data_IF_852626369123
#
_entry.id   IF_852626369123
#
_cell.length_a   1.000
_cell.length_b   1.000
_cell.length_c   1.000
_cell.angle_alpha   90.00
_cell.angle_beta   90.00
_cell.angle_gamma   90.00
#
_symmetry.space_group_name_H-M   'P 1'
#
loop_
_entity.id
_entity.type
_entity.pdbx_description
1 polymer ?
#
# COMPACT_ATOMS: atom_id res chain seq x y z
N UNK A 1 4.26 -9.81 -12.46
CA UNK A 1 2.58 -9.55 -13.03
C UNK A 1 2.61 -8.36 -13.15
N UNK A 2 2.56 -7.82 -14.54
CA UNK A 2 1.97 -6.26 -15.07
C UNK A 2 0.39 -6.21 -14.57
N UNK A 3 0.98 -4.49 -13.49
CA UNK A 3 0.04 -4.01 -13.17
C UNK A 3 -0.30 -2.25 -13.73
N UNK A 4 0.78 -2.32 -14.60
CA UNK A 4 0.58 -0.76 -15.10
C UNK A 4 -0.31 -0.32 -15.48
N UNK A 5 -1.85 -0.93 -15.79
CA UNK A 5 -3.40 -0.02 -16.04
C UNK A 5 -4.04 -0.80 -14.84
N UNK A 6 -3.69 -1.31 -13.95
CA UNK A 6 -4.34 -1.25 -13.13
C UNK A 6 -4.79 0.06 -11.76
N UNK A 7 -5.90 0.39 -11.83
CA UNK A 7 -6.46 1.55 -11.35
C UNK A 7 -6.95 1.43 -9.73
N UNK A 8 -7.78 0.38 -9.32
CA UNK A 8 -7.49 -0.01 -7.92
C UNK A 8 -7.31 -1.43 -7.61
N UNK A 9 -6.27 -0.89 -6.74
CA UNK A 9 -5.50 -2.15 -5.54
C UNK A 9 -6.37 -1.93 -4.26
N UNK A 10 -7.83 -1.46 -3.88
CA UNK A 10 -8.04 -1.91 -2.63
C UNK A 10 -8.33 -3.44 -2.45
N UNK A 11 -7.82 -3.59 -0.62
CA UNK A 11 -8.35 -5.03 -0.09
C UNK A 11 -6.98 -5.82 -1.01
N UNK A 12 -6.76 -5.83 -1.75
CA UNK A 12 -5.71 -6.74 -2.76
C UNK A 12 -5.22 -7.84 -1.87
N UNK A 13 -4.61 -7.38 -0.94
CA UNK A 13 -3.88 -8.48 0.22
C UNK A 13 -4.00 -8.00 1.73
N UNK A 14 -5.71 -7.82 2.12
CA UNK A 14 -6.12 -7.79 3.18
C UNK A 14 -6.18 -9.29 4.27
N UNK A 15 -5.55 -8.97 5.01
CA UNK A 15 -5.99 -10.48 6.45
C UNK A 15 -4.78 -11.33 5.78
N UNK A 16 -3.83 -11.02 4.91
CA UNK A 16 -2.44 -11.83 4.62
C UNK A 16 -1.51 -11.80 5.94
N UNK A 17 -1.90 -12.92 6.43
CA UNK A 17 -0.89 -12.95 7.93
C UNK A 17 0.08 -12.70 7.50
N UNK A 18 0.64 -13.39 6.13
CA UNK A 18 2.58 -13.52 6.44
C UNK A 18 2.51 -13.53 4.95
N UNK A 19 2.86 -11.87 4.42
CA UNK A 19 3.14 -11.12 3.03
C UNK A 19 4.53 -11.23 2.63
N UNK A 20 5.34 -11.92 1.90
CA UNK A 20 6.32 -11.93 1.40
C UNK A 20 6.57 -11.90 0.19
N UNK A 21 6.93 -10.87 -0.50
CA UNK A 21 7.09 -10.30 -2.00
C UNK A 21 6.99 -9.37 -2.44
N UNK A 22 8.55 -9.55 -3.59
CA UNK A 22 9.33 -8.37 -4.62
C UNK A 22 8.34 -7.94 -5.16
N UNK A 23 7.55 -6.94 -4.75
CA UNK A 23 6.69 -6.36 -5.55
C UNK A 23 7.70 -4.51 -6.35
N UNK A 24 8.89 -4.86 -6.06
CA UNK A 24 9.61 -3.38 -6.51
C UNK A 24 9.82 -3.06 -7.93
N UNK A 25 9.15 -4.37 -8.80
CA UNK A 25 9.05 -4.08 -10.52
C UNK A 25 7.64 -3.52 -10.82
N UNK A 26 6.29 -3.65 -9.79
CA UNK A 26 5.24 -3.18 -9.82
C UNK A 26 5.40 -1.33 -10.21
N UNK A 27 4.26 -1.06 -11.97
CA UNK A 27 4.22 -0.14 -12.20
C UNK A 27 2.50 0.54 -11.34
N UNK A 28 2.55 1.13 -10.33
CA UNK A 28 1.50 1.66 -9.34
C UNK A 28 1.17 2.76 -9.78
N UNK A 29 1.65 3.93 -11.18
CA UNK A 29 1.64 4.81 -11.42
C UNK A 29 -0.07 5.21 -11.78
N UNK A 30 -0.46 4.76 -11.96
CA UNK A 30 -2.02 4.72 -12.41
C UNK A 30 -3.12 4.33 -11.81
N UNK A 31 -2.84 3.82 -10.32
CA UNK A 31 -3.42 3.51 -8.96
C UNK A 31 -4.28 4.84 -8.74
N UNK A 32 -5.25 4.68 -8.65
CA UNK A 32 -5.99 5.77 -7.62
C UNK A 32 -5.83 5.75 -5.80
N UNK A 33 -6.56 4.25 -6.01
CA UNK A 33 -7.11 3.63 -4.66
C UNK A 33 -6.52 2.42 -4.23
N UNK A 34 -5.50 2.53 -3.00
CA UNK A 34 -5.22 1.77 -2.35
C UNK A 34 -5.82 1.04 -1.12
N UNK A 35 -6.75 1.42 -0.62
CA UNK A 35 -7.34 1.01 0.58
C UNK A 35 -7.57 0.49 0.97
N UNK A 36 -7.30 -0.33 2.74
CA UNK A 36 -6.69 -1.48 3.23
C UNK A 36 -5.94 -2.75 2.08
N UNK A 37 -5.27 -1.91 1.17
CA UNK A 37 -4.64 -3.16 0.51
C UNK A 37 -4.05 -4.12 1.59
N UNK A 38 -3.06 -4.05 2.31
CA UNK A 38 -2.43 -4.72 3.64
C UNK A 38 -2.89 -4.42 4.77
N UNK A 39 -4.37 -4.30 5.14
CA UNK A 39 -5.22 -4.37 6.18
C UNK A 39 -5.06 -5.70 6.77
N UNK A 40 -4.24 -5.62 8.09
CA UNK A 40 -4.25 -6.71 8.91
C UNK A 40 -3.38 -8.42 8.58
N UNK A 41 -2.26 -7.37 7.79
CA UNK A 41 -1.06 -8.14 7.04
C UNK A 41 0.09 -8.17 8.45
N UNK A 42 0.24 -9.01 9.30
CA UNK A 42 0.84 -8.80 10.77
C UNK A 42 2.19 -8.55 10.29
N UNK A 43 2.34 -9.50 9.53
CA UNK A 43 4.27 -9.73 8.67
C UNK A 43 4.29 -8.99 7.32
N UNK A 44 4.60 -8.26 6.74
CA UNK A 44 4.51 -7.26 6.04
C UNK A 44 5.98 -7.21 5.46
N UNK A 45 6.47 -8.00 4.76
CA UNK A 45 7.96 -7.75 3.89
C UNK A 45 7.64 -7.96 2.35
N UNK A 46 7.44 -6.31 1.98
CA UNK A 46 7.71 -5.89 0.73
C UNK A 46 8.35 -5.20 0.44
N UNK A 47 9.71 -5.06 -0.90
CA UNK A 47 9.77 -3.55 -0.85
C UNK A 47 8.74 -2.13 -1.85
N UNK A 48 8.42 -1.32 -1.09
CA UNK A 48 7.40 -0.36 -1.79
C UNK A 48 8.25 0.80 -1.80
N UNK A 49 9.72 0.86 -1.42
CA UNK A 49 10.31 2.49 -0.97
C UNK A 49 10.05 2.70 -2.31
N UNK A 50 10.08 2.72 -3.78
CA UNK A 50 10.06 3.09 -5.00
C UNK A 50 8.84 3.41 -5.58
N UNK A 51 7.66 3.22 -5.30
CA UNK A 51 6.60 2.85 -5.80
C UNK A 51 5.91 4.66 -6.29
N UNK A 52 5.85 4.64 -6.86
CA UNK A 52 5.22 6.03 -7.26
C UNK A 52 3.66 5.95 -7.62
N UNK A 53 3.20 6.84 -6.12
CA UNK A 53 1.83 6.88 -5.68
C UNK A 53 0.99 8.38 -5.57
N UNK A 54 2.21 9.28 -6.74
CA UNK A 54 1.35 10.08 -6.75
C UNK A 54 0.09 10.58 -7.63
N UNK A 55 -0.61 9.34 -8.11
CA UNK A 55 -1.45 10.02 -8.57
C UNK A 55 -3.20 9.04 -7.37
N UNK A 56 -2.66 8.58 -6.00
CA UNK A 56 -3.49 7.67 -5.17
C UNK A 56 -4.37 9.50 -5.03
N UNK A 57 -5.24 8.68 -4.31
CA UNK A 57 -6.34 9.41 -3.94
C UNK A 57 -6.47 8.88 -2.33
N UNK A 58 -7.03 7.70 -2.04
CA UNK A 58 -7.53 7.10 -0.89
C UNK A 58 -6.73 6.18 -0.59
N UNK A 59 -6.16 6.05 0.42
CA UNK A 59 -4.67 5.20 1.42
C UNK A 59 -5.55 4.75 2.88
N UNK A 60 -6.86 4.60 3.14
CA UNK A 60 -7.73 4.43 4.38
C UNK A 60 -7.49 2.79 4.79
N UNK A 61 -6.99 3.13 5.84
CA UNK A 61 -6.48 1.52 6.53
C UNK A 61 -5.82 0.78 5.19
N UNK A 62 -4.66 1.47 4.85
CA UNK A 62 -3.58 0.57 3.61
C UNK A 62 -3.10 -0.59 4.65
N UNK A 63 -2.11 0.03 5.96
CA UNK A 63 -1.32 -0.99 6.76
C UNK A 63 -1.97 -1.38 7.97
N UNK A 64 -3.53 -1.02 8.14
CA UNK A 64 -4.10 -0.79 9.52
C UNK A 64 -3.85 -2.39 10.32
N UNK A 65 -3.38 -2.63 11.29
CA UNK A 65 -2.62 -3.79 12.37
C UNK A 65 -2.09 -4.71 11.23
N UNK A 66 -0.63 -4.33 10.43
CA UNK A 66 0.30 -4.53 9.97
C UNK A 66 1.40 -4.01 11.00
N UNK A 67 1.32 -4.84 12.12
CA UNK A 67 2.09 -5.07 13.31
C UNK A 67 3.68 -4.92 13.06
N UNK A 68 4.02 -5.37 12.30
CA UNK A 68 5.74 -5.13 11.90
C UNK A 68 5.69 -4.69 10.71
N UNK A 69 5.38 -3.56 10.25
CA UNK A 69 5.30 -2.93 9.19
C UNK A 69 6.91 -1.83 9.28
N UNK A 70 7.55 -1.87 8.67
CA UNK A 70 9.03 -1.39 8.56
C UNK A 70 9.27 -1.03 7.42
N UNK A 71 8.57 -0.46 6.31
CA UNK A 71 9.16 0.16 4.46
C UNK A 71 9.36 1.32 4.99
N UNK A 72 10.19 2.37 4.25
CA UNK A 72 10.73 3.74 4.14
C UNK A 72 9.83 4.35 2.95
N UNK A 73 8.32 4.74 3.63
CA UNK A 73 7.67 5.64 2.66
C UNK A 73 7.73 6.87 2.81
N UNK A 74 8.69 7.52 3.05
CA UNK A 74 9.15 8.77 3.61
C UNK A 74 9.37 9.74 2.56
N UNK A 75 9.43 8.90 1.20
CA UNK A 75 9.80 9.55 -0.12
C UNK A 75 8.54 9.90 -1.07
N UNK A 76 7.12 9.02 -0.79
CA UNK A 76 5.96 9.21 -1.33
C UNK A 76 5.71 10.24 -1.53
N UNK A 77 5.27 10.77 -2.53
CA UNK A 77 4.33 11.79 -3.42
C UNK A 77 3.14 11.79 -2.09
N UNK A 78 2.72 11.79 -1.74
CA UNK A 78 1.42 11.98 -0.95
C UNK A 78 0.33 12.64 -1.44
N UNK A 79 0.65 14.01 -2.27
CA UNK A 79 0.05 15.16 -2.17
C UNK A 79 -1.92 15.07 -2.82
N UNK A 80 -1.85 14.21 -3.77
CA UNK A 80 -3.13 13.85 -4.26
C UNK A 80 -4.31 12.94 -3.48
N UNK A 81 -3.31 12.74 -2.31
CA UNK A 81 -4.23 12.09 -0.83
C UNK A 81 -5.05 12.75 -0.28
N UNK A 82 -6.36 12.18 -0.37
CA UNK A 82 -7.44 12.94 0.49
C UNK A 82 -8.00 11.94 1.35
N UNK A 83 -7.86 10.81 1.76
CA UNK A 83 -8.12 9.95 2.59
C UNK A 83 -6.87 8.74 3.41
N UNK A 84 -6.56 9.44 4.27
CA UNK A 84 -5.36 8.36 4.65
C UNK A 84 -5.63 7.42 6.59
N UNK A 85 -7.79 7.73 6.37
CA UNK A 85 -7.86 7.52 8.00
C UNK A 85 -7.45 6.44 7.69
N UNK A 86 -7.49 5.95 9.21
CA UNK A 86 -6.80 4.83 9.93
C UNK A 86 -5.69 4.43 9.49
N UNK A 87 -4.88 4.73 8.37
CA UNK A 87 -3.55 3.91 7.41
C UNK A 87 -3.06 3.15 8.33
N UNK A 88 -2.39 3.84 9.64
CA UNK A 88 -1.66 3.15 10.96
C UNK A 88 -2.09 2.54 11.90
N UNK A 89 -3.19 2.76 11.65
CA UNK A 89 -3.76 1.84 13.13
C UNK A 89 -3.12 0.51 13.69
N UNK A 90 -2.66 0.65 14.82
CA UNK A 90 -2.14 -0.79 15.36
C UNK A 90 -1.14 -1.39 14.26
N UNK A 91 -0.53 -0.72 13.41
CA UNK A 91 0.57 -0.85 12.67
C UNK A 91 1.92 -0.75 13.78
#
# INVERSE_FOLDING_TARGET
>A
WDVSSVTNMSGMFSSTILFDADLSSWDVSNVTDMSSMFSATTSFHADIESWNVSNVTNMSSMFKGAENFTADIGSWDVSSVTDMSSMFTSA
#
